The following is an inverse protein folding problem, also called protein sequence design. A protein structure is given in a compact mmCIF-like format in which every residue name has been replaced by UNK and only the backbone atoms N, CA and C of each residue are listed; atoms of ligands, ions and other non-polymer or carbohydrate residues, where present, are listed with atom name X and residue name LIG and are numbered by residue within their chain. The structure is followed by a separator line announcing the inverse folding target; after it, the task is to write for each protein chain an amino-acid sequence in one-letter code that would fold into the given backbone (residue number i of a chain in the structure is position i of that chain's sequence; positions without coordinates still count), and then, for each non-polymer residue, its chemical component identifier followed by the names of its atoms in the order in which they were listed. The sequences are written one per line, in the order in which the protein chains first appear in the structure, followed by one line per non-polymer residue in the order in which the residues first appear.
data_IF_047609557491
#
_entry.id   IF_047609557491
#
_cell.length_a   1.000
_cell.length_b   1.000
_cell.length_c   1.000
_cell.angle_alpha   90.00
_cell.angle_beta   90.00
_cell.angle_gamma   90.00
#
_symmetry.space_group_name_H-M   'P 1'
#
loop_
_entity.id
_entity.type
_entity.pdbx_description
1 polymer ?
#
# COMPACT_ATOMS: atom_id res chain seq x y z
N UNK A 1 -35.61 5.88 0.71
CA UNK A 1 -34.09 5.82 0.76
C UNK A 1 -33.47 4.95 1.42
N UNK A 2 -32.56 4.70 0.82
CA UNK A 2 -31.39 3.91 1.96
C UNK A 2 -30.33 5.40 1.59
N UNK A 3 -29.55 4.93 2.83
CA UNK A 3 -28.12 6.15 3.11
C UNK A 3 -27.04 4.50 3.14
N UNK A 4 -25.97 5.42 2.17
CA UNK A 4 -24.82 4.13 2.23
C UNK A 4 -23.77 4.54 1.82
N UNK A 5 -22.58 4.40 3.02
CA UNK A 5 -21.19 4.51 3.24
C UNK A 5 -20.63 4.59 2.34
N UNK A 6 -19.27 5.02 1.46
CA UNK A 6 -18.79 4.26 0.29
C UNK A 6 -17.43 5.25 1.36
N UNK A 7 -16.55 3.95 1.60
CA UNK A 7 -14.95 4.02 2.04
C UNK A 7 -13.86 3.36 0.80
N UNK A 8 -13.21 4.19 0.02
CA UNK A 8 -12.29 3.37 -1.11
C UNK A 8 -11.04 4.17 -0.70
N UNK A 9 -10.17 3.25 -1.06
CA UNK A 9 -8.50 3.43 -0.83
C UNK A 9 -7.89 3.87 -2.28
N UNK A 10 -7.34 5.02 -2.63
CA UNK A 10 -6.74 5.53 -4.07
C UNK A 10 -5.22 5.26 -4.07
N UNK A 11 -4.33 5.60 -4.57
CA UNK A 11 -2.96 5.75 -4.59
C UNK A 11 -2.88 7.39 -5.21
N UNK A 12 -3.31 7.80 -5.61
CA UNK A 12 -3.57 9.12 -5.32
C UNK A 12 -5.19 10.21 -5.87
N UNK A 13 -4.67 10.94 -4.64
CA UNK A 13 -5.79 11.87 -4.40
C UNK A 13 -6.48 13.18 -5.60
N UNK A 14 -5.66 13.11 -7.19
CA UNK A 14 -6.36 13.62 -8.16
C UNK A 14 -7.39 13.78 -9.08
N UNK A 15 -8.90 14.30 -8.72
CA UNK A 15 -10.05 14.17 -9.15
C UNK A 15 -10.65 13.15 -8.97
N UNK A 16 -9.96 12.19 -7.80
CA UNK A 16 -10.48 11.16 -7.25
C UNK A 16 -12.17 11.61 -6.67
N UNK A 17 -12.16 12.81 -5.69
CA UNK A 17 -13.85 13.02 -5.69
C UNK A 17 -14.81 13.50 -6.80
N UNK A 18 -13.89 13.74 -7.54
CA UNK A 18 -14.73 14.05 -8.79
C UNK A 18 -15.29 13.28 -9.34
N UNK A 19 -14.28 12.44 -9.84
CA UNK A 19 -14.96 10.92 -10.50
C UNK A 19 -16.09 9.76 -10.01
N UNK A 20 -15.39 9.93 -8.69
CA UNK A 20 -16.44 9.13 -7.53
C UNK A 20 -17.33 9.79 -7.78
N UNK A 21 -17.94 10.79 -7.23
CA UNK A 21 -18.57 11.84 -7.39
C UNK A 21 -19.64 11.89 -8.53
N UNK A 22 -18.89 11.65 -9.82
CA UNK A 22 -19.67 11.35 -10.94
C UNK A 22 -20.72 10.15 -10.89
N UNK A 23 -20.14 9.57 -10.58
CA UNK A 23 -20.55 7.95 -10.85
C UNK A 23 -21.90 7.91 -9.83
N UNK A 24 -21.47 8.27 -8.27
CA UNK A 24 -22.89 8.75 -7.47
C UNK A 24 -23.98 9.40 -7.82
N UNK A 25 -23.65 10.31 -8.76
CA UNK A 25 -24.64 11.05 -9.34
C UNK A 25 -25.36 10.37 -10.31
N UNK A 26 -24.60 9.96 -11.36
CA UNK A 26 -24.96 8.80 -12.44
C UNK A 26 -25.82 7.90 -12.25
N UNK A 27 -25.74 7.30 -11.47
CA UNK A 27 -26.58 6.05 -10.61
C UNK A 27 -27.70 6.66 -9.47
N UNK A 28 -28.05 7.90 -9.63
CA UNK A 28 -29.21 8.59 -8.98
C UNK A 28 -28.61 8.44 -7.56
N UNK A 29 -27.75 8.30 -6.74
CA UNK A 29 -27.44 8.95 -5.74
C UNK A 29 -26.72 10.25 -4.99
N UNK A 30 -27.53 11.11 -4.21
CA UNK A 30 -27.10 12.78 -3.68
C UNK A 30 -26.21 12.21 -2.73
N UNK A 31 -24.72 13.28 -2.73
CA UNK A 31 -23.80 13.36 -2.00
C UNK A 31 -24.36 13.74 -0.51
N UNK A 32 -24.13 13.30 0.27
CA UNK A 32 -24.75 13.65 1.79
C UNK A 32 -23.66 14.47 2.62
N UNK A 33 -22.63 13.35 3.13
CA UNK A 33 -21.43 13.84 3.51
C UNK A 33 -20.15 13.57 2.70
N UNK A 34 -18.37 14.08 2.36
CA UNK A 34 -17.54 13.67 1.74
C UNK A 34 -16.28 13.79 2.68
N UNK A 35 -15.28 13.03 3.01
CA UNK A 35 -14.18 13.22 3.57
C UNK A 35 -13.20 12.58 2.67
N UNK A 36 -11.84 13.80 2.91
CA UNK A 36 -10.85 12.83 1.71
C UNK A 36 -9.45 13.40 3.08
N UNK A 37 -9.12 12.11 3.38
CA UNK A 37 -8.24 12.29 4.13
C UNK A 37 -6.99 11.14 3.58
N UNK A 38 -5.56 12.18 3.33
CA UNK A 38 -4.27 11.58 3.31
C UNK A 38 -3.97 10.61 4.02
N UNK A 39 -3.67 9.08 3.27
CA UNK A 39 -3.49 8.47 4.30
C UNK A 39 -1.97 8.05 3.74
N UNK A 40 -1.16 6.99 4.51
CA UNK A 40 -0.13 6.49 4.58
C UNK A 40 0.25 5.94 3.36
N UNK A 41 -0.99 5.00 2.82
CA UNK A 41 -1.40 4.08 1.69
C UNK A 41 -1.60 4.82 0.51
N UNK A 42 -1.92 5.86 0.69
CA UNK A 42 -2.44 6.98 -0.64
C UNK A 42 -3.82 7.66 -0.23
N UNK A 43 -4.75 7.79 -0.70
CA UNK A 43 -6.30 8.82 -0.55
C UNK A 43 -7.31 7.91 -0.39
N UNK A 44 -7.85 8.26 1.01
CA UNK A 44 -8.56 7.62 1.63
C UNK A 44 -9.84 8.36 0.93
N UNK A 45 -10.93 8.19 0.57
CA UNK A 45 -12.10 8.99 0.34
C UNK A 45 -13.42 8.30 0.91
N UNK A 46 -14.00 8.70 1.76
CA UNK A 46 -15.25 8.53 2.47
C UNK A 46 -16.27 9.29 2.03
N UNK A 47 -17.62 8.75 1.11
CA UNK A 47 -18.71 9.16 0.99
C UNK A 47 -20.02 8.50 1.57
N UNK A 48 -20.86 9.55 2.21
CA UNK A 48 -22.14 9.23 2.41
C UNK A 48 -23.17 9.41 1.27
N UNK A 49 -24.02 8.57 0.83
CA UNK A 49 -24.36 9.13 0.04
C UNK A 49 -26.05 8.19 0.18
N UNK A 50 -27.16 9.12 -0.46
CA UNK A 50 -28.59 8.73 0.02
C UNK A 50 -29.29 8.57 -1.34
N UNK A 51 -29.74 7.47 -2.02
CA UNK A 51 -30.55 7.00 -2.98
C UNK A 51 -31.66 6.24 -2.79
N UNK A 52 -32.01 5.43 -4.14
CA UNK A 52 -33.09 3.91 -4.27
C UNK A 52 -31.80 3.27 -4.54
N UNK A 53 -32.63 2.24 -3.33
CA UNK A 53 -32.10 0.81 -3.17
C UNK A 53 -31.57 -0.23 -4.36
N UNK A 54 -33.01 0.26 -5.77
CA UNK A 54 -32.80 -0.12 -7.00
C UNK A 54 -31.65 0.18 -8.17
N UNK A 55 -30.66 1.29 -7.50
CA UNK A 55 -29.82 1.83 -8.07
C UNK A 55 -28.16 1.39 -7.10
N UNK A 56 -28.56 0.77 -6.05
CA UNK A 56 -27.11 0.04 -5.34
C UNK A 56 -26.42 -0.84 -6.33
N UNK A 57 -26.88 -1.61 -6.98
CA UNK A 57 -26.17 -2.45 -7.74
C UNK A 57 -25.73 -1.35 -8.69
N UNK A 58 -25.82 -0.83 -9.63
CA UNK A 58 -25.60 -0.13 -10.23
C UNK A 58 -24.59 1.08 -9.95
N UNK A 59 -24.17 1.25 -9.14
CA UNK A 59 -23.11 2.14 -8.20
C UNK A 59 -22.48 1.55 -8.04
N UNK A 60 -22.26 0.29 -7.41
CA UNK A 60 -21.52 -1.02 -7.05
C UNK A 60 -20.67 -1.54 -8.13
N UNK A 61 -21.48 -1.48 -9.72
CA UNK A 61 -20.85 -1.98 -10.76
C UNK A 61 -19.63 -0.96 -10.93
N UNK A 62 -20.37 0.28 -11.50
CA UNK A 62 -19.36 1.44 -11.35
C UNK A 62 -18.30 1.81 -10.57
N UNK A 63 -18.39 1.36 -9.29
CA UNK A 63 -17.19 1.65 -8.68
C UNK A 63 -16.17 0.50 -8.48
N UNK A 64 -16.86 -0.55 -9.27
CA UNK A 64 -15.89 -2.03 -9.30
C UNK A 64 -14.96 -2.12 -10.86
N UNK A 65 -16.13 -1.20 -11.62
CA UNK A 65 -15.27 -0.70 -12.86
C UNK A 65 -13.78 0.09 -12.76
N UNK A 66 -13.77 0.69 -11.54
CA UNK A 66 -13.28 2.05 -11.40
C UNK A 66 -11.57 1.65 -10.88
N UNK A 67 -10.57 1.77 -11.92
CA UNK A 67 -9.31 1.01 -11.80
C UNK A 67 -8.18 2.15 -10.51
N UNK A 68 -8.75 3.34 -10.44
CA UNK A 68 -7.82 4.10 -9.94
C UNK A 68 -8.10 3.68 -7.89
N UNK A 69 -9.32 2.64 -8.02
CA UNK A 69 -9.56 2.19 -6.56
C UNK A 69 -9.04 0.95 -6.52
N UNK A 70 -7.78 0.81 -5.37
CA UNK A 70 -7.10 0.18 -5.03
C UNK A 70 -7.98 -1.12 -3.95
N UNK A 71 -8.85 -0.72 -3.38
CA UNK A 71 -9.91 -1.16 -2.57
C UNK A 71 -11.18 -0.13 -2.31
N UNK A 72 -12.53 -0.65 -2.29
CA UNK A 72 -13.55 -0.44 -1.98
C UNK A 72 -14.41 -0.90 -1.39
N UNK A 73 -15.28 -0.46 -0.59
CA UNK A 73 -16.34 -1.17 0.11
C UNK A 73 -17.77 0.15 0.63
N UNK A 74 -18.73 -0.73 0.29
CA UNK A 74 -20.17 0.01 0.40
C UNK A 74 -20.97 -0.55 1.53
N UNK A 75 -21.26 0.33 2.52
CA UNK A 75 -22.02 -0.76 4.25
C UNK A 75 -23.52 0.11 3.80
N UNK A 76 -24.17 0.11 4.80
CA UNK A 76 -25.13 0.52 5.14
C UNK A 76 -24.75 1.80 5.73
N UNK A 77 -25.07 3.08 5.39
CA UNK A 77 -24.95 4.33 6.76
C UNK A 77 -26.01 4.03 8.11
N UNK A 78 -24.84 3.89 9.46
CA UNK A 78 -25.83 4.05 10.32
C UNK A 78 -25.12 5.62 11.29
N UNK A 79 -26.12 6.03 11.35
CA UNK A 79 -25.89 7.58 12.04
C UNK A 79 -25.18 7.57 13.31
N UNK A 80 -24.03 7.78 14.09
CA UNK A 80 -23.48 7.61 15.17
C UNK A 80 -22.88 6.53 15.27
N UNK A 81 -22.69 5.37 14.70
CA UNK A 81 -21.50 4.56 14.33
C UNK A 81 -20.06 4.98 13.35
N UNK A 82 -19.22 5.30 14.09
CA UNK A 82 -17.96 5.53 12.98
C UNK A 82 -17.51 4.09 13.18
N UNK A 83 -17.51 3.55 11.40
CA UNK A 83 -17.07 2.62 10.59
C UNK A 83 -15.50 2.59 10.82
N UNK A 84 -14.91 1.78 11.78
CA UNK A 84 -13.37 1.56 11.86
C UNK A 84 -12.49 1.83 10.66
N UNK A 85 -11.92 3.01 9.37
CA UNK A 85 -11.04 2.74 8.27
C UNK A 85 -10.08 1.45 8.02
N UNK A 86 -10.37 0.59 6.88
CA UNK A 86 -9.46 -0.40 6.57
C UNK A 86 -8.50 0.11 6.27
N UNK A 87 -8.21 1.36 5.67
CA UNK A 87 -6.30 1.64 5.78
C UNK A 87 -5.58 2.01 6.90
N UNK A 88 -6.35 2.48 8.03
CA UNK A 88 -6.10 3.25 9.10
C UNK A 88 -4.60 2.43 10.05
N UNK A 89 -4.59 1.18 9.72
CA UNK A 89 -4.52 0.31 10.79
C UNK A 89 -2.27 -0.39 10.17
N UNK A 90 -1.94 0.33 9.15
CA UNK A 90 -0.50 0.04 8.83
C UNK A 90 0.55 1.20 8.95
N UNK A 91 1.63 1.11 10.03
CA UNK A 91 2.89 1.64 9.44
C UNK A 91 3.61 0.48 8.67
N UNK A 92 3.91 1.32 7.39
CA UNK A 92 5.23 1.05 6.76
C UNK A 92 6.51 1.32 7.58
N UNK A 93 7.16 0.62 8.07
CA UNK A 93 8.42 1.10 7.97
C UNK A 93 9.69 1.96 7.69
N UNK A 94 9.38 3.57 7.64
CA UNK A 94 10.61 3.75 6.43
C UNK A 94 12.02 3.26 6.63
N UNK A 95 12.15 2.67 5.45
CA UNK A 95 12.97 1.82 5.49
C UNK A 95 14.39 2.87 5.18
N UNK A 96 15.34 3.21 6.20
CA UNK A 96 16.78 3.87 6.14
C UNK A 96 17.63 2.35 5.92
N UNK A 97 18.11 2.65 4.66
CA UNK A 97 19.02 1.69 4.26
C UNK A 97 20.30 2.05 5.25
N UNK A 98 20.92 0.67 5.70
CA UNK A 98 22.25 0.77 6.33
C UNK A 98 22.93 1.49 5.77
N UNK A 99 23.86 2.00 6.70
CA UNK A 99 25.03 2.87 6.45
C UNK A 99 25.97 2.24 5.63
N UNK A 100 26.74 2.85 4.61
CA UNK A 100 27.37 1.96 3.75
C UNK A 100 28.50 1.70 4.54
N UNK A 101 29.06 0.74 4.45
CA UNK A 101 30.28 -0.18 5.19
C UNK A 101 31.50 0.93 4.79
N UNK A 102 32.21 0.99 5.60
CA UNK A 102 33.43 2.06 5.98
C UNK A 102 34.33 1.48 4.76
N UNK A 103 35.23 1.55 3.88
CA UNK A 103 35.96 1.58 3.15
C UNK A 103 37.08 1.05 3.76
N UNK A 104 37.21 -0.55 4.12
CA UNK A 104 38.58 -1.39 4.40
C UNK A 104 39.69 -0.93 4.03
N UNK A 105 40.94 0.06 4.55
CA UNK A 105 41.67 0.37 4.10
C UNK A 105 42.57 -1.48 4.13
N UNK A 106 42.96 -0.94 2.88
CA UNK A 106 43.97 -2.38 2.74
C UNK A 106 45.04 -2.58 4.01
N UNK A 107 45.00 -4.04 4.75
CA UNK A 107 46.78 -4.23 5.18
C UNK A 107 47.55 -4.69 4.45
N UNK A 108 48.54 -4.05 4.64
CA UNK A 108 49.68 -4.26 3.92
C UNK A 108 50.09 -5.35 3.49
N UNK A 109 50.45 -5.92 2.75
CA UNK A 109 51.48 -7.03 2.72
C UNK A 109 52.37 -7.17 2.84
N UNK A 110 52.93 -8.39 4.09
CA UNK A 110 54.03 -9.23 4.76
C UNK A 110 54.43 -9.39 3.51
N UNK A 111 55.80 -8.71 3.45
CA UNK A 111 57.29 -9.07 2.39
C UNK A 111 57.65 -10.53 2.58
N UNK A 112 57.30 -11.15 1.48
CA UNK A 112 58.21 -12.76 1.29
C UNK A 112 59.39 -12.05 0.57
N UNK A 113 61.21 -13.11 0.88
CA UNK A 113 61.99 -12.60 0.73
C UNK A 113 62.26 -13.22 -0.73
N UNK A 114 62.83 -11.95 -1.34
CA UNK A 114 63.57 -12.00 -3.03
C UNK A 114 64.24 -13.56 -3.27
N UNK A 115 64.47 -13.44 -4.06
CA UNK A 115 65.41 -14.24 -5.21
C UNK A 115 66.23 -12.70 -6.26
N UNK A 116 67.37 -13.38 -6.35
CA UNK A 116 68.59 -12.17 -7.08
C UNK A 116 68.27 -11.69 -8.07
N UNK A 117 68.89 -10.02 -8.07
CA UNK A 117 68.69 -9.52 -9.71
C UNK A 117 70.49 -9.84 -10.52
N UNK A 118 69.32 -10.13 -11.95
CA UNK A 118 70.27 -10.46 -13.32
C UNK A 118 69.83 -9.06 -13.92
N UNK A 119 71.07 -8.61 -14.49
CA UNK A 119 70.97 -7.04 -15.27
C UNK A 119 70.22 -6.85 -16.46
N UNK A 120 70.15 -5.48 -16.47
CA UNK A 120 69.69 -4.95 -17.76
C UNK A 120 70.67 -5.07 -19.07
N UNK A 121 70.32 -4.55 -20.22
CA UNK A 121 70.32 -3.23 -20.33
C UNK A 121 68.76 -2.68 -21.45
N UNK A 122 68.68 -1.21 -21.44
CA UNK A 122 68.88 -0.26 -22.20
C UNK A 122 68.05 -0.40 -23.54
N UNK A 123 66.60 -0.02 -23.42
CA UNK A 123 66.64 1.01 -24.74
C UNK A 123 65.03 2.00 -24.44
N UNK A 124 65.55 3.84 -24.42
CA UNK A 124 64.72 4.37 -24.27
C UNK A 124 65.33 5.54 -25.72
N UNK A 125 64.27 6.12 -26.23
CA UNK A 125 63.26 7.20 -25.63
C UNK A 125 62.19 7.29 -26.31
N UNK A 126 61.21 7.91 -26.61
CA UNK A 126 61.02 9.58 -26.56
C UNK A 126 59.78 10.12 -26.27
N UNK A 127 59.55 11.13 -25.15
CA UNK A 127 59.13 11.99 -24.72
C UNK A 127 58.32 12.57 -25.79
N UNK A 128 56.67 12.93 -25.70
CA UNK A 128 56.47 14.52 -25.95
C UNK A 128 54.97 14.95 -25.07
N UNK A 129 55.52 15.97 -24.19
CA UNK A 129 54.31 16.49 -23.44
C UNK A 129 53.54 17.83 -24.39
N UNK A 130 52.96 18.47 -24.48
CA UNK A 130 51.93 19.55 -24.44
C UNK A 130 50.60 19.17 -24.98
N UNK A 131 49.51 19.74 -23.51
CA UNK A 131 49.05 20.90 -23.07
C UNK A 131 47.53 20.84 -24.09
N UNK A 132 46.23 21.78 -23.22
CA UNK A 132 45.30 22.71 -23.85
C UNK A 132 43.45 21.99 -24.14
N UNK A 133 43.17 21.93 -22.91
CA UNK A 133 41.72 22.25 -22.69
C UNK A 133 41.07 21.59 -24.02
N UNK A 134 39.51 22.20 -23.84
CA UNK A 134 38.38 21.91 -23.59
C UNK A 134 37.41 21.24 -25.29
N UNK A 135 37.23 20.42 -25.77
CA UNK A 135 36.05 20.34 -26.72
C UNK A 135 34.34 20.62 -26.51
N UNK A 136 34.33 21.86 -26.59
CA UNK A 136 33.55 22.66 -27.08
C UNK A 136 31.92 21.88 -26.91
N UNK A 137 30.91 22.28 -26.49
CA UNK A 137 29.52 22.12 -26.35
C UNK A 137 29.05 23.16 -27.63
N UNK A 138 28.57 22.55 -28.31
CA UNK A 138 27.65 23.45 -29.49
C UNK A 138 26.02 23.29 -28.75
N UNK A 139 25.70 24.47 -28.88
CA UNK A 139 24.53 25.10 -28.32
C UNK A 139 23.14 24.80 -29.36
N UNK A 140 21.77 24.17 -28.78
CA UNK A 140 20.82 23.80 -29.95
C UNK A 140 20.30 25.32 -29.83
N UNK A 141 20.22 26.06 -30.47
CA UNK A 141 19.80 27.61 -30.87
C UNK A 141 18.07 27.47 -30.82
N UNK A 142 17.42 28.00 -30.05
CA UNK A 142 16.34 28.87 -30.14
C UNK A 142 16.23 29.92 -31.19
N UNK A 143 15.78 29.91 -32.07
CA UNK A 143 14.95 31.22 -32.55
C UNK A 143 13.26 31.63 -32.50
N UNK A 144 12.90 32.79 -32.47
CA UNK A 144 11.62 33.04 -31.68
C UNK A 144 10.61 33.90 -32.85
N UNK A 145 9.04 33.96 -32.23
CA UNK A 145 8.09 34.97 -33.18
C UNK A 145 7.80 35.55 -32.10
N UNK A 146 8.39 36.46 -31.13
CA UNK A 146 7.51 38.30 -31.33
C UNK A 146 6.96 38.72 -30.85
N UNK A 147 7.12 39.26 -29.95
CA UNK A 147 6.54 40.63 -29.33
C UNK A 147 5.90 41.47 -29.95
N UNK A 148 4.47 41.69 -29.35
CA UNK A 148 3.69 43.02 -29.72
C UNK A 148 3.33 43.40 -28.36
N UNK A 149 3.77 44.67 -27.63
CA UNK A 149 3.05 45.34 -26.78
C UNK A 149 2.53 46.47 -26.91
N UNK A 150 1.09 46.74 -26.16
CA UNK A 150 0.54 47.99 -26.36
C UNK A 150 0.00 47.87 -24.46
N UNK A 151 0.97 48.71 -23.57
CA UNK A 151 0.47 49.97 -23.44
C UNK A 151 -0.69 49.89 -21.55
N UNK A 152 0.22 50.41 -20.84
CA UNK A 152 -1.04 51.04 -20.03
C UNK A 152 -0.71 52.54 -19.97
N UNK A 153 -2.32 52.73 -19.96
CA UNK A 153 -2.32 54.25 -19.51
C UNK A 153 -4.41 54.37 -18.61
N UNK A 154 -4.49 55.95 -18.33
CA UNK A 154 -5.24 55.94 -16.83
C UNK A 154 -6.54 56.17 -17.21
N UNK A 155 -7.16 56.24 -16.29
CA UNK A 155 -8.41 56.87 -15.47
C UNK A 155 -9.31 57.83 -16.46
N UNK A 156 -10.39 57.23 -16.54
CA UNK A 156 -11.46 58.62 -16.59
C UNK A 156 -12.64 58.31 -15.87
N UNK A 157 -13.40 58.69 -14.85
CA UNK A 157 -14.65 58.45 -14.20
C UNK A 157 -15.89 59.32 -14.83
N UNK A 158 -17.09 58.71 -15.35
CA UNK A 158 -18.45 59.47 -15.28
C UNK A 158 -19.84 58.25 -14.95
N UNK A 159 -21.00 59.08 -15.11
CA UNK A 159 -21.19 59.29 -13.31
C UNK A 159 -22.33 58.74 -12.90
N UNK A 160 -22.88 59.12 -11.57
CA UNK A 160 -23.98 58.39 -10.87
C UNK A 160 -25.65 58.48 -11.59
N UNK A 161 -26.16 57.81 -11.68
CA UNK A 161 -27.18 57.71 -12.01
C UNK A 161 -28.63 57.51 -10.83
N UNK A 162 -30.02 58.04 -10.51
CA UNK A 162 -30.55 58.55 -9.35
C UNK A 162 -31.04 57.61 -8.61
N UNK A 163 -31.39 58.19 -7.21
CA UNK A 163 -32.04 56.89 -6.59
C UNK A 163 -33.85 57.12 -6.80
N UNK A 164 -34.25 55.59 -7.00
CA UNK A 164 -35.51 55.16 -7.03
C UNK A 164 -36.10 55.11 -5.70
N UNK A 165 -37.51 55.87 -5.47
CA UNK A 165 -38.34 55.87 -4.07
C UNK A 165 -38.04 54.48 -3.17
N UNK A 166 -38.63 54.91 -2.19
CA UNK A 166 -38.79 53.71 -1.13
C UNK A 166 -40.28 53.63 -1.06
N UNK A 167 -40.70 52.21 -1.28
CA UNK A 167 -41.90 51.77 -1.13
C UNK A 167 -41.87 50.39 -0.74
N UNK A 168 -42.77 49.18 0.28
CA UNK A 168 -42.85 49.12 1.82
C UNK A 168 -42.33 47.92 2.16
N UNK A 169 -42.10 48.04 4.06
CA UNK A 169 -42.04 47.03 4.06
C UNK A 169 -42.99 45.81 4.81
N UNK A 170 -42.69 45.07 3.78
CA UNK A 170 -43.64 43.68 3.62
C UNK A 170 -43.28 43.10 4.60
N UNK A 171 -43.22 42.77 6.01
CA UNK A 171 -43.73 41.74 6.92
C UNK A 171 -43.92 40.29 6.39
N UNK A 172 -43.03 39.70 6.28
CA UNK A 172 -43.43 38.06 5.62
C UNK A 172 -43.45 37.26 7.08
N UNK A 173 -44.96 37.49 7.40
CA UNK A 173 -45.03 36.28 8.66
C UNK A 173 -44.92 35.02 8.17
N UNK A 174 -42.99 34.33 8.06
CA UNK A 174 -42.80 33.37 8.10
C UNK A 174 -43.79 32.35 9.64
N UNK A 175 -44.09 31.36 9.32
CA UNK A 175 -45.00 30.46 10.54
C UNK A 175 -43.31 30.41 11.54
N UNK A 176 -43.43 30.61 12.38
CA UNK A 176 -42.32 30.30 13.56
C UNK A 176 -42.66 29.07 13.91
N UNK A 177 -42.08 27.72 12.89
CA UNK A 177 -41.99 26.65 13.37
C UNK A 177 -40.52 26.58 14.11
N UNK A 178 -40.70 26.25 15.57
CA UNK A 178 -40.02 26.15 16.44
C UNK A 178 -38.93 25.00 16.19
N UNK A 179 -38.15 24.95 15.99
CA UNK A 179 -36.98 23.85 15.45
C UNK A 179 -37.36 23.34 17.40
N UNK A 180 -37.08 21.28 17.02
CA UNK A 180 -37.07 20.94 18.11
C UNK A 180 -35.72 20.95 18.75
N UNK A 181 -35.22 21.14 20.09
CA UNK A 181 -33.95 21.67 20.35
C UNK A 181 -33.38 20.20 20.21
N UNK A 182 -31.81 20.41 19.05
CA UNK A 182 -31.18 18.80 19.53
C UNK A 182 -31.04 18.46 20.72
N UNK A 183 -31.47 17.17 20.97
CA UNK A 183 -30.39 16.42 22.19
C UNK A 183 -29.59 16.77 22.42
N UNK A 184 -28.73 16.69 23.53
CA UNK A 184 -27.66 16.95 24.29
C UNK A 184 -26.82 15.86 22.89
N UNK A 185 -25.84 16.46 22.43
CA UNK A 185 -25.04 15.65 22.00
C UNK A 185 -24.03 14.94 23.22
N UNK A 186 -24.36 13.41 23.10
CA UNK A 186 -23.68 12.64 24.19
C UNK A 186 -22.32 12.54 23.49
N UNK A 187 -21.35 13.39 24.09
CA UNK A 187 -20.07 13.83 24.30
C UNK A 187 -19.62 11.91 23.91
N UNK A 188 -19.63 11.31 23.01
CA UNK A 188 -18.90 10.07 22.21
C UNK A 188 -17.57 10.53 22.71
N UNK A 189 -16.88 10.08 24.05
CA UNK A 189 -15.74 9.77 24.72
C UNK A 189 -15.25 9.13 23.25
N UNK A 190 -14.60 10.14 22.03
CA UNK A 190 -13.58 9.09 21.01
C UNK A 190 -12.76 8.48 22.02
N UNK A 191 -12.66 6.74 22.17
CA UNK A 191 -11.45 6.03 22.37
C UNK A 191 -10.43 6.34 21.67
N UNK A 192 -9.76 7.08 22.28
CA UNK A 192 -8.11 7.41 21.78
C UNK A 192 -7.81 6.07 20.91
N UNK A 193 -7.74 6.95 19.45
CA UNK A 193 -7.40 5.76 18.35
C UNK A 193 -5.28 5.47 19.30
N UNK A 194 -5.89 4.13 19.73
CA UNK A 194 -4.35 3.22 20.35
C UNK A 194 -3.79 2.96 19.23
N UNK A 195 -2.92 3.51 18.86
CA UNK A 195 -1.88 3.27 17.69
C UNK A 195 -0.60 1.96 18.25
N UNK A 196 -1.44 0.61 17.74
CA UNK A 196 -0.75 -0.44 18.43
C UNK A 196 0.76 -0.48 17.53
N UNK A 197 1.76 -0.19 18.67
CA UNK A 197 3.36 -0.52 18.57
C UNK A 197 3.51 -1.79 17.84
N UNK A 198 3.78 -1.65 16.34
CA UNK A 198 4.64 -2.80 15.76
C UNK A 198 5.89 -3.37 16.65
N UNK A 199 5.52 -5.12 17.50
CA UNK A 199 6.83 -5.24 18.11
C UNK A 199 6.85 -6.75 17.51
N UNK A 200 8.62 -6.72 17.73
CA UNK A 200 9.13 -8.66 17.05
C UNK A 200 8.08 -9.76 17.48
N UNK A 201 8.61 -10.79 16.65
CA UNK A 201 8.23 -11.57 16.27
C UNK A 201 8.58 -12.58 17.59
N UNK A 202 7.73 -13.26 18.40
CA UNK A 202 7.28 -14.39 19.33
C UNK A 202 7.71 -15.28 18.96
N UNK A 203 9.26 -15.58 19.09
CA UNK A 203 9.88 -16.50 18.49
C UNK A 203 9.75 -17.77 19.60
N UNK A 204 9.50 -17.64 20.82
CA UNK A 204 8.98 -19.00 21.95
C UNK A 204 7.55 -19.64 21.50
N UNK A 205 6.90 -18.87 20.94
CA UNK A 205 5.34 -18.92 21.28
C UNK A 205 5.30 -19.80 19.15
N UNK A 206 6.11 -19.16 18.43
CA UNK A 206 6.00 -19.32 16.99
C UNK A 206 7.12 -20.98 17.10
N UNK A 207 8.04 -21.28 17.84
CA UNK A 207 8.84 -22.73 18.06
C UNK A 207 7.71 -23.40 18.42
N UNK A 208 6.86 -23.19 19.79
CA UNK A 208 5.88 -23.93 20.22
C UNK A 208 4.81 -24.59 18.99
N UNK A 209 4.28 -23.11 18.00
CA UNK A 209 3.71 -23.64 17.19
C UNK A 209 3.85 -24.46 16.45
N UNK A 210 5.12 -24.57 15.89
CA UNK A 210 5.57 -25.65 14.88
C UNK A 210 6.67 -26.67 14.90
N UNK A 211 6.10 -27.06 16.47
CA UNK A 211 7.33 -28.46 16.90
C UNK A 211 6.58 -29.31 16.26
N UNK A 212 5.87 -29.74 16.05
CA UNK A 212 4.92 -31.36 15.40
C UNK A 212 4.56 -30.60 13.99
N UNK A 213 5.09 -29.69 13.31
CA UNK A 213 5.09 -29.47 11.90
C UNK A 213 4.92 -30.63 11.04
N UNK A 214 6.03 -31.95 11.63
CA UNK A 214 6.24 -33.20 10.13
C UNK A 214 4.45 -33.95 10.76
N UNK A 215 3.98 -33.84 11.79
CA UNK A 215 2.72 -34.99 11.70
C UNK A 215 1.86 -33.85 11.63
N UNK A 216 1.57 -32.48 11.60
CA UNK A 216 0.44 -31.89 11.41
C UNK A 216 -0.07 -30.94 10.21
N UNK A 217 1.14 -31.55 9.03
CA UNK A 217 1.00 -30.51 7.84
C UNK A 217 0.43 -31.39 6.91
N UNK A 218 -0.42 -30.84 6.04
CA UNK A 218 -1.00 -29.55 5.54
C UNK A 218 -1.78 -28.77 6.89
N UNK A 219 -2.44 -29.51 7.40
CA UNK A 219 -3.15 -29.02 8.58
C UNK A 219 -2.59 -28.03 9.65
N UNK A 220 -2.23 -27.27 9.41
CA UNK A 220 -1.46 -25.98 10.30
C UNK A 220 -2.31 -24.81 11.01
N UNK A 221 -3.28 -25.01 10.11
CA UNK A 221 -4.66 -23.70 10.27
C UNK A 221 -4.73 -23.57 12.09
N UNK A 222 -4.98 -24.49 12.45
CA UNK A 222 -5.77 -24.46 14.24
C UNK A 222 -4.82 -23.75 14.75
N UNK A 223 -3.30 -24.10 14.62
CA UNK A 223 -2.19 -23.72 15.36
C UNK A 223 -1.81 -22.63 15.24
N UNK A 224 -2.29 -21.89 13.74
CA UNK A 224 -1.60 -20.84 13.30
C UNK A 224 -3.06 -19.70 14.18
N UNK A 225 -4.10 -19.93 13.97
CA UNK A 225 -5.41 -19.50 14.65
C UNK A 225 -4.70 -19.29 16.29
N UNK A 226 -4.44 -20.08 16.99
CA UNK A 226 -3.58 -20.80 18.46
C UNK A 226 -2.75 -19.97 18.72
N UNK A 227 -2.05 -19.51 17.87
CA UNK A 227 -0.94 -18.81 17.73
C UNK A 227 -1.24 -17.57 17.58
N UNK A 228 -1.57 -16.67 16.75
CA UNK A 228 -2.42 -15.39 16.56
C UNK A 228 -2.79 -14.97 18.08
N UNK A 229 -4.23 -15.80 18.71
CA UNK A 229 -4.31 -15.38 19.78
C UNK A 229 -3.59 -15.47 20.79
N UNK A 230 -2.65 -15.75 20.59
CA UNK A 230 -1.51 -16.25 22.16
C UNK A 230 -0.48 -15.16 22.27
N UNK A 231 -0.14 -14.28 20.83
CA UNK A 231 0.96 -13.34 20.88
C UNK A 231 0.04 -12.18 21.06
N UNK A 232 0.46 -11.09 21.58
CA UNK A 232 0.36 -9.88 21.56
C UNK A 232 0.17 -9.06 20.37
N UNK A 233 -0.88 -8.32 19.86
CA UNK A 233 -1.46 -7.45 19.14
C UNK A 233 -0.38 -7.24 18.40
N UNK A 234 0.43 -6.02 18.64
CA UNK A 234 1.90 -5.93 17.48
C UNK A 234 2.59 -7.23 17.23
N UNK A 235 2.60 -8.25 17.68
CA UNK A 235 3.44 -9.45 17.44
C UNK A 235 2.86 -10.22 16.63
N UNK A 236 2.03 -9.99 16.51
CA UNK A 236 0.77 -10.72 15.36
C UNK A 236 1.65 -11.22 14.24
N UNK A 237 1.44 -10.15 13.34
CA UNK A 237 1.89 -10.13 11.80
C UNK A 237 3.34 -10.67 12.09
N UNK A 238 4.00 -10.33 12.74
CA UNK A 238 5.69 -10.55 12.96
C UNK A 238 5.77 -12.08 13.41
N UNK A 239 5.24 -12.17 14.01
CA UNK A 239 4.96 -14.36 14.82
C UNK A 239 4.50 -15.18 13.63
N UNK A 240 3.23 -14.35 13.10
CA UNK A 240 2.85 -15.21 11.50
C UNK A 240 3.65 -15.28 10.54
N UNK A 241 4.09 -14.37 10.12
CA UNK A 241 5.47 -14.16 9.05
C UNK A 241 6.28 -14.97 9.14
N UNK A 242 6.92 -15.25 10.36
CA UNK A 242 8.20 -16.21 11.18
C UNK A 242 7.67 -17.29 10.67
N UNK A 243 6.18 -17.72 11.41
CA UNK A 243 5.77 -18.92 11.61
C UNK A 243 5.76 -19.27 9.93
N UNK A 244 5.13 -18.93 8.94
CA UNK A 244 5.46 -19.03 7.85
C UNK A 244 6.57 -19.05 6.93
N UNK A 245 7.87 -18.45 7.55
CA UNK A 245 9.29 -18.53 6.69
C UNK A 245 9.75 -20.17 7.08
N UNK A 246 9.77 -20.06 8.29
CA UNK A 246 10.08 -21.52 8.81
C UNK A 246 9.20 -22.74 8.57
N UNK A 247 7.78 -22.89 8.10
CA UNK A 247 7.31 -23.80 7.76
C UNK A 247 7.59 -23.95 6.17
N UNK A 248 7.66 -22.88 5.61
CA UNK A 248 7.76 -22.52 4.08
C UNK A 248 9.55 -23.36 3.90
N UNK A 249 10.25 -23.06 4.51
CA UNK A 249 11.41 -23.32 4.64
C UNK A 249 11.36 -25.23 4.93
N UNK A 250 10.93 -25.69 5.62
CA UNK A 250 10.63 -26.93 6.06
C UNK A 250 9.73 -27.82 4.56
N UNK A 251 8.95 -27.40 4.07
CA UNK A 251 8.84 -28.10 2.61
C UNK A 251 9.35 -27.71 1.90
N UNK A 252 10.25 -26.70 2.25
CA UNK A 252 10.84 -26.74 0.63
C UNK A 252 12.26 -28.12 1.07
N UNK A 253 12.32 -27.82 1.97
CA UNK A 253 13.62 -29.43 2.51
C UNK A 253 12.46 -30.33 2.31
N UNK A 254 11.92 -30.53 2.64
CA UNK A 254 11.04 -32.17 2.37
C UNK A 254 11.15 -32.25 1.40
N UNK A 255 10.56 -31.42 0.07
CA UNK A 255 9.48 -32.14 -1.22
C UNK A 255 10.13 -31.40 -2.27
N UNK A 256 10.80 -30.63 -1.97
CA UNK A 256 11.42 -29.79 -3.50
C UNK A 256 12.79 -30.07 -3.62
N UNK A 257 13.61 -29.60 -2.30
CA UNK A 257 15.02 -29.91 -2.38
C UNK A 257 15.99 -29.65 -3.76
N UNK A 258 15.89 -28.41 -4.59
CA UNK A 258 16.32 -28.91 -5.74
C UNK A 258 17.84 -28.47 -6.09
N UNK A 259 18.53 -28.93 -6.57
CA UNK A 259 20.14 -28.13 -6.59
C UNK A 259 20.29 -27.16 -7.90
N UNK A 260 19.20 -26.67 -8.35
CA UNK A 260 19.26 -25.38 -9.86
C UNK A 260 18.10 -24.67 -9.16
N UNK A 261 18.95 -23.37 -9.26
CA UNK A 261 17.56 -22.15 -9.46
C UNK A 261 16.34 -22.52 -10.71
N UNK A 262 14.96 -21.63 -10.09
CA UNK A 262 14.14 -21.47 -11.06
C UNK A 262 13.59 -19.67 -10.96
N UNK A 263 13.13 -19.77 -12.16
CA UNK A 263 12.76 -18.08 -12.80
C UNK A 263 11.76 -17.88 -12.07
N UNK A 264 10.92 -16.61 -11.63
CA UNK A 264 9.58 -16.81 -10.51
C UNK A 264 8.53 -17.37 -11.17
N UNK A 265 8.26 -17.19 -12.40
CA UNK A 265 6.91 -18.18 -12.55
C UNK A 265 7.07 -19.33 -12.79
N UNK A 266 8.38 -20.10 -12.85
CA UNK A 266 8.29 -21.54 -13.04
C UNK A 266 8.57 -21.62 -11.52
N UNK A 267 8.68 -21.42 -10.34
CA UNK A 267 8.98 -20.92 -9.27
C UNK A 267 7.61 -21.34 -8.23
N UNK A 268 7.06 -20.08 -9.04
CA UNK A 268 5.28 -19.76 -8.60
C UNK A 268 4.17 -20.87 -9.22
N UNK A 269 4.78 -21.68 -10.41
CA UNK A 269 3.62 -22.60 -11.10
C UNK A 269 3.86 -23.99 -10.51
N UNK A 270 5.07 -24.00 -10.32
CA UNK A 270 5.96 -25.70 -10.01
C UNK A 270 6.00 -26.36 -8.10
N UNK A 271 6.35 -24.65 -7.63
CA UNK A 271 6.18 -25.00 -6.07
C UNK A 271 5.60 -24.19 -5.19
N UNK A 272 5.05 -23.15 -5.46
CA UNK A 272 4.93 -21.47 -4.58
C UNK A 272 3.00 -22.11 -4.40
N UNK A 273 2.39 -21.88 -5.77
CA UNK A 273 0.88 -22.46 -5.93
C UNK A 273 0.54 -23.55 -5.23
N UNK A 274 1.02 -24.96 -5.57
CA UNK A 274 1.20 -26.33 -5.16
C UNK A 274 1.27 -26.50 -3.83
N UNK A 275 2.10 -25.89 -3.12
CA UNK A 275 2.45 -26.09 -1.55
C UNK A 275 1.53 -24.82 -0.98
N UNK A 276 1.03 -23.58 -1.70
CA UNK A 276 -0.14 -22.92 -0.93
C UNK A 276 -1.38 -23.58 -0.78
N UNK A 277 -1.76 -23.98 -1.97
CA UNK A 277 -3.04 -24.70 -1.70
C UNK A 277 -3.48 -26.24 -1.23
N UNK A 278 -2.35 -26.82 -0.87
CA UNK A 278 -2.11 -27.61 0.37
C UNK A 278 -2.54 -27.14 1.73
N UNK A 279 -2.72 -25.53 1.72
CA UNK A 279 -2.95 -25.10 3.33
C UNK A 279 -4.33 -23.96 3.30
N UNK A 280 -4.43 -23.61 1.89
CA UNK A 280 -5.86 -22.62 1.64
C UNK A 280 -6.18 -22.58 0.56
N UNK A 281 -7.08 -21.68 -0.22
CA UNK A 281 -7.78 -21.86 -1.42
C UNK A 281 -7.03 -20.95 -2.23
N UNK A 282 -6.26 -21.30 -3.29
CA UNK A 282 -5.71 -20.18 -4.00
C UNK A 282 -5.58 -20.38 -5.28
N UNK A 283 -6.06 -19.36 -6.04
CA UNK A 283 -5.53 -18.88 -7.77
C UNK A 283 -5.08 -18.49 -7.62
N UNK A 284 -4.23 -18.63 -9.07
CA UNK A 284 -2.92 -17.85 -9.90
C UNK A 284 -3.14 -17.15 -10.84
N UNK A 285 -3.01 -15.43 -10.86
CA UNK A 285 -3.07 -14.93 -11.78
C UNK A 285 -1.39 -14.29 -12.12
N UNK A 286 -0.86 -14.78 -12.91
CA UNK A 286 0.28 -14.14 -13.56
C UNK A 286 1.43 -14.46 -12.15
N UNK A 287 1.72 -13.47 -11.69
CA UNK A 287 2.96 -13.50 -10.09
C UNK A 287 1.88 -12.85 -9.36
N UNK A 288 0.44 -12.89 -9.20
CA UNK A 288 -0.60 -12.76 -8.35
C UNK A 288 -1.10 -14.14 -8.03
N UNK A 289 -1.68 -14.13 -6.41
CA UNK A 289 -2.05 -14.95 -5.94
C UNK A 289 -3.11 -14.33 -4.84
N UNK A 290 -4.30 -15.00 -5.15
CA UNK A 290 -5.27 -14.55 -4.77
C UNK A 290 -5.88 -16.12 -4.02
N UNK A 291 -5.99 -15.47 -2.32
CA UNK A 291 -6.33 -16.35 -1.02
C UNK A 291 -7.55 -16.31 -1.38
N UNK A 292 -8.30 -17.01 -1.37
CA UNK A 292 -9.84 -17.56 -0.84
C UNK A 292 -9.95 -17.72 0.66
N UNK A 293 -11.28 -17.51 1.11
CA UNK A 293 -11.55 -17.52 2.22
C UNK A 293 -10.53 -17.86 3.48
N UNK A 294 -9.32 -17.18 3.63
CA UNK A 294 -8.32 -17.45 4.70
C UNK A 294 -8.54 -17.37 5.79
N UNK A 295 -8.78 -18.51 7.07
CA UNK A 295 -9.14 -18.44 8.05
C UNK A 295 -8.27 -17.64 9.34
N UNK A 296 -7.37 -16.88 8.49
CA UNK A 296 -6.53 -16.32 9.34
C UNK A 296 -6.64 -14.36 8.52
N UNK A 297 -7.86 -14.87 8.17
CA UNK A 297 -8.06 -12.85 7.46
C UNK A 297 -9.63 -12.61 7.80
N UNK A 298 -10.13 -13.67 8.83
CA UNK A 298 -11.85 -13.31 9.13
C UNK A 298 -11.77 -11.99 10.06
N UNK A 299 -12.81 -11.36 9.78
CA UNK A 299 -13.29 -10.14 10.88
C UNK A 299 -12.77 -10.14 12.41
N UNK A 300 -12.34 -11.35 12.82
CA UNK A 300 -11.46 -11.42 13.81
C UNK A 300 -9.65 -11.78 13.89
N UNK A 301 -9.57 -11.79 12.97
CA UNK A 301 -8.19 -12.33 12.20
C UNK A 301 -7.24 -10.98 11.67
N UNK A 302 -6.06 -10.80 12.74
CA UNK A 302 -5.49 -9.74 12.63
C UNK A 302 -4.17 -10.08 11.78
N UNK A 303 -3.73 -10.61 10.63
CA UNK A 303 -2.77 -11.60 10.14
C UNK A 303 -2.24 -11.07 8.98
N UNK A 304 -3.19 -9.96 8.18
CA UNK A 304 -2.56 -9.30 7.09
C UNK A 304 -1.86 -9.93 6.18
N UNK A 305 -2.13 -11.62 6.25
CA UNK A 305 -1.86 -12.39 5.17
C UNK A 305 -0.36 -12.88 5.42
N UNK A 306 0.47 -12.39 6.58
CA UNK A 306 1.38 -12.45 6.80
C UNK A 306 2.11 -13.65 6.72
N UNK A 307 1.36 -14.75 7.35
CA UNK A 307 1.87 -16.22 7.31
C UNK A 307 2.14 -16.15 5.70
N UNK A 308 1.07 -16.55 4.91
CA UNK A 308 1.39 -16.81 3.64
C UNK A 308 2.54 -16.14 2.83
N UNK A 309 2.86 -14.56 2.95
CA UNK A 309 4.13 -14.50 2.66
C UNK A 309 5.14 -14.93 3.09
N UNK A 310 5.45 -15.40 4.39
CA UNK A 310 6.24 -15.71 5.13
C UNK A 310 6.80 -17.13 4.61
N UNK A 311 5.55 -17.67 4.61
CA UNK A 311 5.29 -19.17 3.85
C UNK A 311 6.07 -19.16 2.18
N UNK A 312 5.63 -18.23 1.55
CA UNK A 312 6.39 -17.91 0.16
C UNK A 312 7.75 -17.68 0.43
N UNK A 313 8.25 -16.45 0.94
CA UNK A 313 9.07 -16.35 0.94
C UNK A 313 10.28 -17.46 1.75
N UNK A 314 9.87 -18.06 2.82
CA UNK A 314 10.81 -19.45 3.04
C UNK A 314 11.02 -20.92 1.70
N UNK A 315 9.26 -20.96 1.36
CA UNK A 315 9.50 -22.04 0.58
C UNK A 315 10.18 -21.36 -1.22
N UNK A 316 10.25 -20.19 -1.30
CA UNK A 316 10.59 -20.20 -2.46
C UNK A 316 11.79 -19.15 -2.54
N UNK A 317 12.47 -18.58 -1.36
CA UNK A 317 13.34 -18.18 -1.33
C UNK A 317 15.04 -19.12 -1.75
N UNK A 318 15.04 -20.51 -1.74
CA UNK A 318 16.00 -21.12 -2.25
C UNK A 318 16.39 -21.18 -3.43
N UNK A 319 15.28 -20.91 -4.07
CA UNK A 319 15.05 -21.49 -5.19
C UNK A 319 15.28 -20.20 -6.45
N UNK A 320 14.59 -18.72 -6.06
CA UNK A 320 15.33 -17.55 -6.29
C UNK A 320 16.16 -17.25 -5.71
N UNK A 321 16.74 -16.29 -6.85
CA UNK A 321 18.33 -15.50 -6.67
C UNK A 321 18.14 -15.24 -5.00
N UNK A 322 18.93 -14.79 -4.04
CA UNK A 322 19.23 -14.77 -2.88
C UNK A 322 18.85 -12.98 -2.91
N UNK A 323 18.02 -12.57 -2.42
CA UNK A 323 17.60 -11.25 -2.34
C UNK A 323 16.71 -10.15 -3.30
N UNK A 324 16.46 -11.79 -4.28
CA UNK A 324 15.56 -10.68 -5.88
C UNK A 324 13.94 -11.02 -5.25
N UNK A 325 13.94 -12.20 -4.67
CA UNK A 325 11.99 -12.41 -4.00
C UNK A 325 11.55 -11.01 -3.19
N UNK A 326 10.62 -11.04 -3.38
CA UNK A 326 9.74 -9.79 -2.89
C UNK A 326 8.27 -9.83 -3.19
N UNK A 327 7.92 -9.96 -1.77
CA UNK A 327 6.30 -10.54 -1.63
C UNK A 327 5.55 -8.96 -0.94
N UNK A 328 4.24 -9.45 -1.66
CA UNK A 328 3.39 -7.66 -1.02
C UNK A 328 2.23 -8.27 -1.18
N UNK A 329 1.72 -8.18 0.33
CA UNK A 329 0.03 -8.01 0.19
C UNK A 329 -0.30 -6.90 -0.64
N UNK A 330 -1.12 -7.06 -1.39
CA UNK A 330 -1.91 -5.84 -2.38
C UNK A 330 -3.23 -5.59 -1.48
N UNK A 331 -4.19 -6.55 -1.03
CA UNK A 331 -4.89 -6.85 -0.23
C UNK A 331 -5.37 -7.20 0.51
N UNK A 332 -5.93 -7.23 1.65
CA UNK A 332 -6.34 -8.67 2.87
C UNK A 332 -7.56 -8.66 3.02
N UNK A 333 -8.02 -9.21 3.75
CA UNK A 333 -9.65 -9.69 4.16
C UNK A 333 -9.38 -9.36 5.94
N UNK A 334 -8.35 -9.52 6.76
CA UNK A 334 -8.06 -8.74 7.69
C UNK A 334 -8.53 -7.37 7.97
N UNK A 335 -8.05 -6.65 6.95
CA UNK A 335 -7.67 -4.96 6.56
C UNK A 335 -9.59 -4.82 6.13
N UNK A 336 -9.82 -5.28 5.44
CA UNK A 336 -11.73 -5.83 5.01
C UNK A 336 -11.50 -5.81 3.51
N UNK A 337 -11.20 -6.35 2.53
CA UNK A 337 -11.02 -6.39 1.27
C UNK A 337 -11.80 -7.53 1.45
N UNK A 338 -12.38 -7.17 0.10
CA UNK A 338 -13.11 -8.75 0.10
C UNK A 338 -12.48 -10.05 -0.61
N UNK A 339 -11.02 -9.94 -0.96
CA UNK A 339 -10.32 -10.94 -1.02
C UNK A 339 -9.05 -10.81 -0.64
N UNK A 340 -8.04 -11.46 -0.50
CA UNK A 340 -6.94 -11.45 0.18
C UNK A 340 -5.80 -11.64 -1.07
N UNK A 341 -4.99 -10.51 -1.54
CA UNK A 341 -3.67 -10.77 -2.78
C UNK A 341 -2.20 -10.51 -2.40
N UNK A 342 -1.76 -11.45 -2.60
CA UNK A 342 0.06 -11.31 -2.69
C UNK A 342 0.50 -10.76 -3.69
N UNK A 343 1.24 -10.02 -4.07
CA UNK A 343 2.16 -9.90 -5.13
C UNK A 343 3.71 -10.37 -5.08
N UNK A 344 4.07 -10.78 -6.19
CA UNK A 344 4.68 -11.40 -6.21
C UNK A 344 6.28 -11.13 -7.18
N UNK A 345 7.57 -10.05 -6.86
CA UNK A 345 7.94 -10.61 -7.86
C UNK A 345 9.85 -10.80 -7.69
N UNK A 346 10.75 -11.02 -8.45
CA UNK A 346 12.44 -11.13 -8.47
C UNK A 346 12.74 -10.42 -9.02
#
# INVERSE_FOLDING_TARGET
MIELEIQGLSQSREGLLIEVGRFILASGFTLQRQRLVQDPHGTLLTMVVRGSPRKKRELEAALEGYDRFVSFRITPFVEGEEQPHFGATVKRATYLPPPAPEPVTPVAKVAAPAPARVASPAASPSRDVLTDEPFAVAPILARPAKTEAVQAEAVQTVPAAPPAPPEPDFEFILPTTRAPAPPPAASVEANPFVDVVALDADEGAVDKALQSIEYDYPKLMPRLLALSGAVPEGARESSLALAGQRAGAWVFAREYALDGGLGLADALERIGTPALRALVEVEQQGAQLHILDSPLCTNQGHSGCSFFSGFLEGLLGPVIAPGSLSIFPVCCRSYGADECVLAISD
#
